data_IF_344291356256
#
_entry.id   IF_344291356256
#
_cell.length_a   1.000
_cell.length_b   1.000
_cell.length_c   1.000
_cell.angle_alpha   90.00
_cell.angle_beta   90.00
_cell.angle_gamma   90.00
#
_symmetry.space_group_name_H-M   'P 1'
#
loop_
_entity.id
_entity.type
_entity.pdbx_description
1 polymer ?
#
# COMPACT_ATOMS: atom_id res chain seq x y z
N UNK A 1 9.65 15.87 -12.86
CA UNK A 1 9.08 16.28 -11.47
C UNK A 1 8.51 17.13 -11.11
N UNK A 2 8.77 18.74 -11.74
CA UNK A 2 7.90 19.69 -11.10
C UNK A 2 6.76 19.97 -11.39
N UNK A 3 6.25 19.40 -12.26
CA UNK A 3 4.53 18.80 -12.26
C UNK A 3 4.36 18.13 -10.90
N UNK A 4 5.25 17.08 -10.09
CA UNK A 4 4.76 16.22 -9.31
C UNK A 4 4.44 17.16 -7.75
N UNK A 5 5.12 17.94 -7.51
CA UNK A 5 4.68 18.56 -6.57
C UNK A 5 3.29 19.50 -6.60
N UNK A 6 3.01 19.95 -7.66
CA UNK A 6 2.11 21.37 -7.89
C UNK A 6 0.72 20.21 -7.60
N UNK A 7 0.99 19.01 -8.36
CA UNK A 7 -0.31 18.14 -8.62
C UNK A 7 -0.39 17.45 -7.31
N UNK A 8 0.69 17.23 -6.51
CA UNK A 8 0.14 16.88 -5.13
C UNK A 8 -0.08 17.49 -4.22
N UNK A 9 -0.13 18.91 -4.20
CA UNK A 9 -0.71 20.09 -3.47
C UNK A 9 -2.10 20.06 -3.88
N UNK A 10 -2.49 19.91 -5.26
CA UNK A 10 -3.56 20.37 -5.48
C UNK A 10 -4.70 18.91 -5.10
N UNK A 11 -4.13 17.71 -5.14
CA UNK A 11 -4.81 16.55 -4.59
C UNK A 11 -5.07 16.61 -3.07
N UNK A 12 -4.14 17.38 -2.28
CA UNK A 12 -4.20 17.25 -1.30
C UNK A 12 -5.32 18.52 -0.60
N UNK A 13 -5.61 19.47 -1.39
CA UNK A 13 -6.07 20.38 -1.04
C UNK A 13 -7.64 19.83 -1.40
N UNK A 14 -7.64 19.23 -2.47
CA UNK A 14 -8.74 18.42 -2.61
C UNK A 14 -9.44 17.77 -1.24
N UNK A 15 -8.67 17.07 -1.30
CA UNK A 15 -8.98 16.34 0.19
C UNK A 15 -9.41 16.64 1.15
N UNK A 16 -8.66 17.41 1.74
CA UNK A 16 -8.94 18.27 2.70
C UNK A 16 -10.36 19.38 2.46
N UNK A 17 -10.87 19.36 1.17
CA UNK A 17 -12.08 20.51 1.09
C UNK A 17 -13.16 19.07 0.74
N UNK A 18 -13.18 18.36 0.49
CA UNK A 18 -13.66 17.38 0.61
C UNK A 18 -14.50 17.09 2.00
N UNK A 19 -13.05 16.83 2.85
CA UNK A 19 -13.11 16.63 4.14
C UNK A 19 -14.48 17.39 5.13
N UNK A 20 -14.25 18.37 4.86
CA UNK A 20 -15.05 20.06 5.26
C UNK A 20 -15.04 19.91 6.60
N UNK A 21 -13.90 19.90 7.29
CA UNK A 21 -14.02 19.47 8.54
C UNK A 21 -14.57 18.93 9.33
N UNK A 22 -15.59 18.04 8.77
CA UNK A 22 -16.84 16.75 9.34
C UNK A 22 -16.13 15.55 9.50
N UNK A 23 -14.82 15.52 8.76
CA UNK A 23 -14.30 14.24 8.38
C UNK A 23 -12.53 14.50 8.69
N UNK A 24 -11.86 13.19 9.31
CA UNK A 24 -10.91 13.20 8.94
C UNK A 24 -10.41 13.53 7.63
N UNK A 25 -9.21 14.11 7.23
CA UNK A 25 -8.93 14.13 5.71
C UNK A 25 -8.30 12.88 5.77
N UNK A 26 -8.84 11.91 4.53
CA UNK A 26 -8.43 10.87 4.06
C UNK A 26 -6.60 10.66 3.79
N UNK A 27 -6.17 9.43 3.79
CA UNK A 27 -4.57 9.04 3.98
C UNK A 27 -4.62 9.49 2.27
N UNK A 28 -3.40 10.10 1.83
CA UNK A 28 -3.15 9.80 0.62
C UNK A 28 -2.59 8.82 0.46
N UNK A 29 -2.34 7.56 -0.64
CA UNK A 29 -1.35 6.69 -0.70
C UNK A 29 -0.73 6.89 -2.33
N UNK A 30 0.22 7.06 -2.16
CA UNK A 30 1.17 7.06 -3.80
C UNK A 30 1.12 6.14 -4.59
N UNK A 31 0.93 5.65 -5.83
CA UNK A 31 0.66 4.15 -5.92
C UNK A 31 2.19 4.20 -7.11
N UNK A 32 2.88 3.87 -6.62
CA UNK A 32 4.44 3.35 -7.14
C UNK A 32 4.81 2.82 -8.09
N UNK A 33 3.89 1.80 -8.35
CA UNK A 33 4.25 0.45 -8.68
C UNK A 33 4.89 0.55 -10.48
N UNK A 34 5.65 -0.06 -10.84
CA UNK A 34 6.44 0.24 -12.06
C UNK A 34 8.07 1.16 -11.99
N UNK A 35 7.74 1.78 -10.98
CA UNK A 35 8.75 3.18 -10.75
C UNK A 35 9.83 2.64 -9.60
N UNK A 36 11.01 3.03 -10.21
CA UNK A 36 12.81 2.08 -9.68
C UNK A 36 12.40 3.64 -8.41
N UNK A 37 13.28 3.16 -7.03
CA UNK A 37 13.10 3.58 -5.85
C UNK A 37 13.45 4.48 -6.36
N UNK A 38 14.11 5.14 -6.97
CA UNK A 38 15.25 6.95 -7.06
C UNK A 38 14.33 7.96 -7.52
N UNK A 39 13.20 7.24 -8.52
CA UNK A 39 12.27 7.79 -8.51
C UNK A 39 11.15 8.05 -7.37
N UNK A 40 11.04 7.31 -6.33
CA UNK A 40 10.08 7.28 -5.40
C UNK A 40 10.73 8.04 -4.34
N UNK A 41 11.88 7.78 -3.78
CA UNK A 41 12.29 8.49 -2.74
C UNK A 41 12.32 10.29 -2.90
N UNK A 42 12.32 10.76 -3.55
CA UNK A 42 12.07 12.42 -3.49
C UNK A 42 10.82 12.53 -2.99
N UNK A 43 9.90 11.38 -3.37
CA UNK A 43 8.04 11.99 -2.79
C UNK A 43 8.48 12.34 -0.94
N UNK A 44 9.13 11.75 -0.36
CA UNK A 44 9.43 12.05 1.11
C UNK A 44 9.10 13.18 1.19
N UNK A 45 10.19 14.10 0.30
CA UNK A 45 10.61 15.18 0.71
C UNK A 45 9.15 16.35 0.52
N UNK A 46 8.03 16.05 -0.05
CA UNK A 46 6.71 16.32 -0.58
C UNK A 46 5.81 15.99 0.73
N UNK A 47 6.03 15.21 1.57
CA UNK A 47 5.44 14.56 2.28
C UNK A 47 4.27 13.62 2.20
N UNK A 48 5.15 12.86 1.31
CA UNK A 48 4.48 11.76 1.23
C UNK A 48 4.88 10.58 1.98
N UNK A 49 3.79 9.85 2.91
CA UNK A 49 4.13 8.86 3.89
C UNK A 49 3.88 7.71 3.40
N UNK A 50 3.13 7.23 2.83
CA UNK A 50 2.32 6.19 2.38
C UNK A 50 2.74 5.61 0.75
N UNK A 51 2.63 4.77 0.19
CA UNK A 51 3.03 4.12 -1.36
C UNK A 51 2.10 3.22 -1.13
N UNK A 52 2.05 2.96 -2.59
CA UNK A 52 1.28 1.48 -2.94
C UNK A 52 2.02 0.29 -4.06
N UNK A 53 2.09 -0.51 -3.92
CA UNK A 53 2.60 -1.29 -4.88
C UNK A 53 1.40 -2.48 -5.19
N UNK A 54 2.44 -3.64 -6.23
CA UNK A 54 1.31 -4.36 -6.68
C UNK A 54 1.53 -5.34 -6.75
N UNK A 55 2.69 -5.72 -7.00
CA UNK A 55 3.89 -6.96 -6.89
C UNK A 55 4.72 -7.35 -5.62
N UNK A 56 4.75 -8.20 -5.03
CA UNK A 56 5.70 -9.05 -3.82
C UNK A 56 6.92 -8.60 -4.33
N UNK A 57 7.22 -9.45 -5.76
CA UNK A 57 8.74 -8.91 -6.12
C UNK A 57 9.23 -7.78 -5.91
N UNK A 58 8.15 -6.80 -6.99
CA UNK A 58 8.63 -5.51 -6.61
C UNK A 58 8.89 -4.22 -5.60
N UNK A 59 7.97 -4.86 -4.62
CA UNK A 59 8.37 -4.14 -3.47
C UNK A 59 9.85 -5.16 -2.51
N UNK A 60 10.03 -6.22 -2.70
CA UNK A 60 11.21 -7.42 -2.08
C UNK A 60 12.53 -6.13 -2.91
N UNK A 61 12.26 -5.83 -3.99
CA UNK A 61 13.89 -5.64 -4.54
C UNK A 61 13.60 -3.86 -4.16
N UNK A 62 12.80 -3.01 -3.76
CA UNK A 62 12.58 -1.74 -3.46
C UNK A 62 13.28 -1.59 -2.30
N UNK A 63 12.78 -2.63 -1.59
CA UNK A 63 13.13 -2.63 0.51
C UNK A 63 14.18 -2.28 0.86
N UNK A 64 15.03 -2.24 0.44
CA UNK A 64 16.31 -1.89 1.03
C UNK A 64 16.31 0.15 1.12
N UNK A 65 15.79 0.59 0.08
CA UNK A 65 15.77 2.00 -0.10
C UNK A 65 14.70 2.69 0.42
N UNK A 66 13.81 1.71 0.57
CA UNK A 66 12.30 2.67 0.83
C UNK A 66 11.75 2.31 1.96
N UNK A 67 11.86 0.91 2.84
CA UNK A 67 11.11 0.80 4.02
C UNK A 67 11.63 1.50 5.10
N UNK A 68 12.43 2.05 4.98
CA UNK A 68 12.45 3.14 5.91
C UNK A 68 12.20 4.41 6.01
N UNK A 69 11.46 4.86 5.11
CA UNK A 69 10.83 5.99 4.75
C UNK A 69 10.06 6.09 4.79
N UNK A 70 8.97 4.94 3.83
CA UNK A 70 8.08 4.86 3.57
C UNK A 70 7.21 4.08 4.55
N UNK A 71 6.16 4.26 4.59
CA UNK A 71 4.84 2.96 4.92
C UNK A 71 4.41 2.37 3.76
N UNK A 72 4.70 0.64 3.32
CA UNK A 72 4.27 -0.03 2.30
C UNK A 72 3.21 -0.58 2.19
N UNK A 73 2.24 0.17 1.17
CA UNK A 73 0.83 -1.37 1.36
C UNK A 73 0.80 -1.78 -0.03
N UNK A 74 0.19 -3.19 0.38
CA UNK A 74 -0.03 -4.11 -0.83
C UNK A 74 -1.53 -4.16 -1.53
N UNK A 75 -0.96 -3.42 -2.51
CA UNK A 75 -2.93 -2.73 -3.15
C UNK A 75 -3.13 -3.81 -4.10
N UNK A 76 -2.32 -5.07 -5.39
CA UNK A 76 -2.59 -5.70 -6.30
C UNK A 76 -2.66 -6.95 -5.40
N UNK A 77 -3.44 -7.97 -6.21
CA UNK A 77 -3.42 -9.34 -5.97
C UNK A 77 -2.34 -10.23 -5.38
N UNK A 78 -2.64 -11.01 -4.29
CA UNK A 78 -1.71 -11.03 -3.85
C UNK A 78 -1.79 -13.11 -3.64
N UNK A 79 -0.79 -13.68 -4.15
CA UNK A 79 -0.93 -15.29 -4.25
C UNK A 79 -0.19 -15.34 -2.62
N UNK A 80 -1.28 -16.62 -2.37
CA UNK A 80 -0.64 -17.15 -0.97
C UNK A 80 0.95 -17.61 -0.56
N UNK A 81 1.61 -18.47 -1.91
CA UNK A 81 2.67 -18.69 -1.06
C UNK A 81 3.95 -17.42 -1.53
N UNK A 82 3.45 -16.00 -1.63
CA UNK A 82 4.49 -14.88 -1.54
C UNK A 82 4.04 -14.39 0.07
N UNK A 83 3.12 -14.48 0.57
CA UNK A 83 2.83 -13.82 1.93
C UNK A 83 3.49 -13.72 3.38
N UNK A 84 4.88 -14.93 3.17
CA UNK A 84 5.63 -15.35 3.90
C UNK A 84 6.85 -14.18 3.92
N UNK A 85 7.01 -13.57 2.34
CA UNK A 85 8.03 -12.81 1.76
C UNK A 85 7.46 -11.06 2.42
N UNK A 86 6.48 -10.77 2.50
CA UNK A 86 5.81 -9.15 2.71
C UNK A 86 5.36 -9.33 4.52
N UNK A 87 5.48 -9.96 5.06
CA UNK A 87 3.98 -9.92 6.25
C UNK A 87 4.64 -9.04 7.70
N UNK A 88 6.39 -8.99 7.07
CA UNK A 88 7.06 -8.00 8.22
C UNK A 88 7.16 -6.52 7.68
N UNK A 89 6.84 -6.65 6.01
CA UNK A 89 7.82 -5.25 5.56
C UNK A 89 6.39 -3.84 4.95
N UNK A 90 4.88 -4.37 4.92
CA UNK A 90 3.71 -3.54 4.10
C UNK A 90 3.14 -3.54 5.62
N UNK A 91 2.74 -2.42 5.73
CA UNK A 91 1.59 -2.24 6.76
C UNK A 91 -0.13 -2.20 6.08
N UNK A 92 -0.45 -2.71 5.33
CA UNK A 92 -1.87 -2.61 5.10
C UNK A 92 -1.99 -3.81 3.57
N UNK A 93 -2.37 -5.30 3.67
CA UNK A 93 -3.00 -5.71 2.52
C UNK A 93 -4.28 -5.64 1.90
N UNK A 94 -4.52 -4.93 0.97
CA UNK A 94 -5.81 -4.30 0.37
C UNK A 94 -6.68 -5.01 -0.39
N UNK A 95 -6.04 -6.70 -0.55
CA UNK A 95 -6.74 -7.22 -1.54
C UNK A 95 -7.13 -8.85 -1.27
N UNK A 96 -7.59 -8.75 -0.13
CA UNK A 96 -8.07 -10.03 0.78
C UNK A 96 -9.03 -10.45 0.39
N UNK A 97 -9.32 -11.51 -1.13
CA UNK A 97 -10.39 -11.73 -1.56
C UNK A 97 -11.20 -13.02 -1.59
N UNK A 98 -10.12 -13.76 -0.90
CA UNK A 98 -10.21 -15.37 -0.37
C UNK A 98 -10.15 -15.83 0.93
N UNK A 99 -10.54 -17.02 1.59
CA UNK A 99 -10.53 -17.47 2.90
C UNK A 99 -9.15 -18.41 3.00
N UNK A 100 -8.43 -19.00 2.11
CA UNK A 100 -7.52 -19.56 1.94
C UNK A 100 -6.06 -18.26 2.08
N UNK A 101 -6.37 -17.45 1.35
CA UNK A 101 -5.46 -16.13 1.58
C UNK A 101 -5.11 -15.70 2.93
N UNK A 102 -6.65 -15.51 3.61
CA UNK A 102 -6.86 -14.81 4.54
C UNK A 102 -6.26 -15.83 5.45
N UNK A 103 -6.18 -16.78 5.43
CA UNK A 103 -5.61 -17.67 6.72
C UNK A 103 -4.28 -18.38 6.58
N UNK A 104 -3.16 -18.23 5.38
CA UNK A 104 -1.93 -18.02 5.03
C UNK A 104 -1.52 -16.76 5.89
N UNK A 105 -2.08 -15.49 6.07
CA UNK A 105 -1.67 -14.30 6.17
C UNK A 105 -1.48 -14.56 7.65
N UNK A 106 -2.99 -14.64 8.07
CA UNK A 106 -2.70 -14.79 9.77
C UNK A 106 -1.89 -15.90 10.21
N UNK A 107 -1.43 -17.33 9.56
CA UNK A 107 -0.47 -17.83 9.54
C UNK A 107 1.05 -17.44 10.09
N UNK A 108 1.17 -16.62 9.35
CA UNK A 108 2.09 -15.91 9.04
C UNK A 108 2.76 -14.93 9.86
N UNK A 109 1.50 -14.03 10.37
CA UNK A 109 1.81 -13.06 11.14
C UNK A 109 1.56 -13.60 12.56
N UNK A 110 1.05 -14.70 12.64
CA UNK A 110 1.35 -15.24 14.17
C UNK A 110 2.87 -16.03 14.30
N UNK A 111 3.46 -16.48 12.65
CA UNK A 111 5.03 -16.81 12.68
C UNK A 111 5.59 -15.61 13.52
N UNK A 112 5.15 -14.87 12.86
CA UNK A 112 5.91 -13.20 13.19
C UNK A 112 5.68 -12.09 14.29
N UNK A 113 4.82 -12.99 15.50
CA UNK A 113 4.23 -11.80 16.40
C UNK A 113 3.96 -10.73 15.81
N UNK A 114 2.74 -10.66 14.77
CA UNK A 114 2.25 -9.48 14.37
C UNK A 114 1.27 -9.39 14.03
N UNK A 115 0.37 -8.64 14.41
CA UNK A 115 -1.45 -8.13 13.69
C UNK A 115 -0.76 -7.50 12.63
N UNK A 116 -1.71 -8.50 11.48
CA UNK A 116 -1.67 -7.73 10.15
C UNK A 116 -2.86 -6.89 9.75
N UNK A 117 -2.78 -5.78 9.61
CA UNK A 117 -4.32 -5.49 9.26
C UNK A 117 -4.45 -5.57 7.47
N UNK A 118 -5.78 -6.08 7.50
CA UNK A 118 -5.75 -5.97 6.09
C UNK A 118 -7.40 -5.02 5.36
N UNK A 119 -7.93 -5.36 3.89
CA UNK A 119 -8.80 -4.89 3.66
C UNK A 119 -9.43 -6.13 3.10
N UNK A 120 -11.02 -6.74 2.93
CA UNK A 120 -11.24 -7.52 2.46
C UNK A 120 -11.93 -6.91 0.98
N UNK A 121 -11.27 -7.27 0.19
CA UNK A 121 -12.02 -7.05 -0.85
C UNK A 121 -13.55 -8.33 -1.72
N UNK A 122 -14.50 -7.62 -2.04
CA UNK A 122 -15.27 -8.03 -2.46
C UNK A 122 -15.86 -7.80 -3.98
N UNK A 123 -16.57 -8.42 -4.90
CA UNK A 123 -16.47 -8.21 -5.41
C UNK A 123 -17.94 -8.45 -6.08
N UNK A 124 -18.98 -7.36 -5.91
CA UNK A 124 -20.40 -7.40 -5.70
C UNK A 124 -20.88 -7.77 -6.73
N UNK A 125 -20.75 -7.47 -7.86
CA UNK A 125 -20.92 -8.06 -9.50
C UNK A 125 -20.99 -9.54 -9.39
N UNK A 126 -20.51 -10.15 -8.61
CA UNK A 126 -20.23 -11.97 -9.04
C UNK A 126 -18.73 -12.14 -9.78
N UNK A 127 -18.11 -11.22 -10.36
CA UNK A 127 -17.32 -11.51 -11.21
C UNK A 127 -15.86 -12.32 -10.91
N UNK A 128 -15.27 -13.36 -11.90
CA UNK A 128 -14.54 -14.07 -12.00
C UNK A 128 -13.26 -13.24 -11.17
N UNK A 129 -12.65 -13.40 -10.54
CA UNK A 129 -11.12 -12.99 -10.29
C UNK A 129 -10.09 -13.23 -10.91
#
# INVERSE_FOLDING_TARGET
MENLQANLTLIQQRLAAASDGKYPVPKLIAVTKTHPAEDILPLQNLGVTDIGENKVQEIMEKLPALEKNFRIHLIGRLQSNKVKYIIDHVCLIHSVDRLSLAQEIDRQAQKHNRVMPVLIQVSPCGEAQ
#
